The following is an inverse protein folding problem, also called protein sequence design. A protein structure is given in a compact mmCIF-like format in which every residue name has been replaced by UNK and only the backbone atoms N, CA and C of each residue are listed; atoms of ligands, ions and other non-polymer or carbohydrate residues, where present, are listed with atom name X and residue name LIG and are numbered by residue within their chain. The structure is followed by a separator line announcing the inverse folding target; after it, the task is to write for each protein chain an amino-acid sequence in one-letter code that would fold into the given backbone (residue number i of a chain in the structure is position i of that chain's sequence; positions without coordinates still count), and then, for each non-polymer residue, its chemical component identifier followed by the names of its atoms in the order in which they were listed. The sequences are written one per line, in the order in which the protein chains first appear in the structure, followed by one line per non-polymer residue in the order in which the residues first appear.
data_IF_491791637569
#
_entry.id   IF_491791637569
#
_cell.length_a   1.000
_cell.length_b   1.000
_cell.length_c   1.000
_cell.angle_alpha   90.00
_cell.angle_beta   90.00
_cell.angle_gamma   90.00
#
_symmetry.space_group_name_H-M   'P 1'
#
loop_
_entity.id
_entity.type
_entity.pdbx_description
1 polymer ?
#
# COMPACT_ATOMS: atom_id res chain seq x y z
N UNK A 1 15.23 18.92 3.81
CA UNK A 1 14.05 19.87 3.93
C UNK A 1 13.21 19.11 4.68
N UNK A 2 13.04 19.69 6.24
CA UNK A 2 12.22 19.47 7.28
C UNK A 2 10.44 18.01 7.12
N UNK A 3 11.20 17.14 7.93
CA UNK A 3 9.66 16.19 7.51
C UNK A 3 8.70 16.75 8.36
N UNK A 4 8.13 17.74 8.72
CA UNK A 4 7.25 18.67 9.46
C UNK A 4 6.41 18.63 8.86
N UNK A 5 6.68 19.26 7.18
CA UNK A 5 5.86 20.28 6.52
C UNK A 5 4.94 18.82 5.73
N UNK A 6 5.44 17.35 5.67
CA UNK A 6 5.11 16.81 4.54
C UNK A 6 3.39 15.90 5.79
N UNK A 7 3.94 15.42 6.88
CA UNK A 7 3.20 14.96 7.90
C UNK A 7 2.64 15.62 8.75
N UNK A 8 1.01 16.44 8.06
CA UNK A 8 0.38 17.59 8.72
C UNK A 8 -0.95 16.45 9.03
N UNK A 9 -1.86 17.01 10.49
CA UNK A 9 -3.18 16.54 10.73
C UNK A 9 -3.00 16.68 12.12
N UNK A 10 -4.15 16.40 12.96
CA UNK A 10 -4.68 16.61 14.02
C UNK A 10 -4.96 15.38 14.83
N UNK A 11 -4.37 14.02 13.92
CA UNK A 11 -4.40 12.58 14.74
C UNK A 11 -4.02 11.53 13.62
N UNK A 12 -3.31 10.80 14.19
CA UNK A 12 -2.95 9.64 12.99
C UNK A 12 -3.51 9.26 11.83
N UNK A 13 -4.66 9.03 12.09
CA UNK A 13 -5.61 9.05 10.40
C UNK A 13 -5.51 10.15 9.50
N UNK A 14 -5.97 11.10 9.98
CA UNK A 14 -5.75 12.65 9.27
C UNK A 14 -4.53 12.45 8.91
N UNK A 15 -3.28 12.40 9.29
CA UNK A 15 -2.22 12.22 8.92
C UNK A 15 -1.78 11.58 7.70
N UNK A 16 -2.50 10.11 7.98
CA UNK A 16 -2.09 9.51 7.24
C UNK A 16 -2.99 9.40 5.98
N UNK A 17 -4.11 9.97 6.06
CA UNK A 17 -4.85 10.53 4.83
C UNK A 17 -4.74 11.73 4.15
N UNK A 18 -3.94 12.34 4.71
CA UNK A 18 -3.46 13.81 4.01
C UNK A 18 -2.13 13.10 3.35
N UNK A 19 -1.05 12.28 3.79
CA UNK A 19 -0.44 11.54 3.31
C UNK A 19 -0.77 10.94 1.37
N UNK A 20 -1.71 10.25 1.61
CA UNK A 20 -1.96 9.21 0.69
C UNK A 20 -2.68 9.94 -0.73
N UNK A 21 -3.64 11.19 0.19
CA UNK A 21 -4.36 11.95 -0.54
C UNK A 21 -3.79 12.73 -1.01
N UNK A 22 -2.30 13.33 -1.26
CA UNK A 22 -1.89 14.14 -1.71
C UNK A 22 -1.16 13.71 -3.36
N UNK A 23 -1.47 14.42 -3.83
CA UNK A 23 -0.92 14.23 -5.73
C UNK A 23 0.54 14.70 -6.17
N UNK A 24 0.82 15.33 -5.01
CA UNK A 24 2.65 15.69 -5.01
C UNK A 24 3.48 14.24 -4.64
N UNK A 25 2.72 13.37 -4.06
CA UNK A 25 3.49 11.88 -3.21
C UNK A 25 5.03 12.17 -2.61
N UNK A 26 5.33 13.74 -2.30
CA UNK A 26 6.72 13.91 -1.58
C UNK A 26 7.31 13.27 -0.65
N UNK A 27 5.91 12.55 0.18
CA UNK A 27 6.75 11.78 1.22
C UNK A 27 7.27 10.68 1.12
N UNK A 28 7.57 9.85 -0.21
CA UNK A 28 8.60 8.99 -0.76
C UNK A 28 9.73 9.33 -0.93
N UNK A 29 10.09 10.27 -0.76
CA UNK A 29 11.46 11.45 -0.58
C UNK A 29 11.51 11.27 0.90
N UNK A 30 11.29 10.83 2.09
CA UNK A 30 11.26 11.09 3.32
C UNK A 30 11.68 9.50 3.54
N UNK A 31 12.96 9.38 3.93
CA UNK A 31 13.57 8.04 4.77
C UNK A 31 12.74 7.42 5.92
N UNK A 32 12.47 8.71 7.02
CA UNK A 32 11.78 8.41 8.28
C UNK A 32 10.52 8.68 7.71
N UNK A 33 9.56 8.76 7.03
CA UNK A 33 8.48 8.83 6.78
C UNK A 33 7.92 7.20 6.07
N UNK A 34 8.93 6.65 5.31
CA UNK A 34 9.12 5.48 4.32
C UNK A 34 9.11 4.11 5.44
N UNK A 35 9.85 4.66 6.40
CA UNK A 35 10.41 3.39 7.42
C UNK A 35 9.26 3.35 8.85
N UNK A 36 8.62 4.80 9.39
CA UNK A 36 7.27 4.47 9.81
C UNK A 36 6.12 3.64 8.99
N UNK A 37 6.42 3.85 7.78
CA UNK A 37 4.42 3.42 6.94
C UNK A 37 5.13 1.76 6.79
N UNK A 38 6.63 1.56 6.51
CA UNK A 38 6.05 0.44 5.89
C UNK A 38 6.01 -0.60 6.78
N UNK A 39 5.96 -0.83 8.11
CA UNK A 39 5.53 -2.11 8.91
C UNK A 39 3.82 -2.30 8.85
N UNK A 40 3.54 -0.94 9.05
CA UNK A 40 2.19 -0.85 9.49
C UNK A 40 1.06 -1.12 7.82
N UNK A 41 1.77 -0.70 6.74
CA UNK A 41 1.17 -0.94 5.59
C UNK A 41 1.47 -2.10 4.69
N UNK A 42 2.38 -2.94 5.30
CA UNK A 42 3.03 -4.21 4.96
C UNK A 42 2.00 -5.29 5.63
N UNK A 43 1.26 -4.81 6.64
CA UNK A 43 0.63 -5.95 7.82
C UNK A 43 -0.93 -5.36 7.06
N UNK A 44 -1.32 -4.40 6.81
CA UNK A 44 -2.75 -4.08 6.33
C UNK A 44 -2.56 -4.49 5.05
N UNK A 45 -1.70 -4.93 3.89
CA UNK A 45 -1.79 -5.13 2.63
C UNK A 45 -2.00 -6.63 2.66
N UNK A 46 -0.84 -7.64 3.82
CA UNK A 46 -1.26 -8.80 4.20
C UNK A 46 -2.69 -9.49 4.44
N UNK A 47 -3.36 -8.48 5.22
CA UNK A 47 -4.64 -8.76 5.86
C UNK A 47 -5.84 -8.94 4.62
N UNK A 48 -5.68 -7.24 3.71
CA UNK A 48 -6.14 -6.89 2.77
C UNK A 48 -6.41 -7.79 1.52
N UNK A 49 -5.05 -8.69 1.25
CA UNK A 49 -5.08 -9.88 0.26
C UNK A 49 -6.03 -11.33 0.80
N UNK A 50 -5.64 -11.35 1.97
CA UNK A 50 -5.66 -12.79 2.37
C UNK A 50 -7.42 -12.62 3.07
N UNK A 51 -7.07 -11.67 4.16
CA UNK A 51 -9.00 -11.71 4.85
C UNK A 51 -9.94 -11.26 4.08
N UNK A 52 -9.89 -10.09 3.72
CA UNK A 52 -10.90 -8.83 2.63
C UNK A 52 -11.54 -9.78 1.80
N UNK A 53 -12.72 -9.64 1.64
CA UNK A 53 -13.45 -10.36 0.88
C UNK A 53 -14.70 -9.40 0.39
N UNK A 54 -15.22 -9.77 -1.10
CA UNK A 54 -16.29 -9.24 -1.13
C UNK A 54 -17.29 -10.34 -1.98
N UNK A 55 -18.14 -10.91 -1.66
CA UNK A 55 -18.99 -12.04 -1.92
C UNK A 55 -18.39 -13.46 -2.06
N UNK A 56 -17.42 -13.64 -0.93
CA UNK A 56 -16.63 -14.45 -0.90
C UNK A 56 -15.34 -14.99 -1.31
N UNK A 57 -15.36 -14.01 -2.41
CA UNK A 57 -14.07 -13.17 -2.72
C UNK A 57 -12.61 -12.73 -2.82
N UNK A 58 -11.98 -12.31 -2.97
CA UNK A 58 -10.83 -11.75 -2.33
C UNK A 58 -11.35 -10.30 -3.16
N UNK A 59 -10.79 -9.54 -1.97
CA UNK A 59 -11.79 -8.13 -2.41
C UNK A 59 -10.98 -7.09 -3.45
N UNK A 60 -9.42 -7.41 -3.65
CA UNK A 60 -8.72 -6.85 -4.39
C UNK A 60 -9.28 -7.22 -5.73
N UNK A 61 -8.69 -6.90 -7.30
CA UNK A 61 -9.30 -7.77 -8.17
C UNK A 61 -8.57 -8.64 -9.23
N UNK A 62 -7.23 -8.03 -8.79
CA UNK A 62 -5.98 -8.81 -9.16
C UNK A 62 -5.63 -9.64 -8.26
N UNK A 63 -5.85 -9.91 -7.10
CA UNK A 63 -5.57 -11.19 -6.21
C UNK A 63 -6.74 -12.23 -6.34
N UNK A 64 -7.70 -11.57 -6.60
CA UNK A 64 -8.86 -12.44 -7.54
C UNK A 64 -8.62 -13.04 -8.31
N UNK A 65 -7.98 -12.46 -9.21
CA UNK A 65 -7.66 -13.24 -10.72
C UNK A 65 -6.92 -14.35 -10.66
N UNK A 66 -5.47 -13.88 -9.85
CA UNK A 66 -4.42 -15.17 -9.71
C UNK A 66 -5.07 -16.14 -9.01
N UNK A 67 -5.60 -15.67 -7.53
CA UNK A 67 -5.99 -16.74 -7.05
C UNK A 67 -7.09 -18.00 -7.56
N UNK A 68 -8.10 -17.25 -8.05
CA UNK A 68 -9.18 -18.16 -9.31
C UNK A 68 -7.83 -18.78 -9.81
N UNK A 69 -7.30 -18.50 -10.76
CA UNK A 69 -6.61 -19.41 -11.47
C UNK A 69 -5.17 -20.19 -10.99
N UNK A 70 -5.28 -20.35 -9.56
CA UNK A 70 -4.51 -21.09 -8.38
C UNK A 70 -3.31 -21.33 -7.85
N UNK A 71 -3.19 -19.28 -8.08
CA UNK A 71 -2.03 -19.21 -7.71
C UNK A 71 -2.08 -18.64 -6.61
N UNK A 72 -0.55 -18.64 -5.23
CA UNK A 72 -0.37 -18.24 -4.15
C UNK A 72 0.42 -16.87 -4.07
N UNK A 73 0.05 -16.69 -2.86
CA UNK A 73 0.40 -15.30 -2.92
C UNK A 73 1.60 -15.41 -2.42
N UNK A 74 2.86 -14.99 -3.30
CA UNK A 74 4.44 -15.71 -3.00
C UNK A 74 4.92 -14.42 -1.95
N UNK A 75 5.22 -13.08 -2.15
CA UNK A 75 5.31 -11.90 -1.56
C UNK A 75 5.10 -10.02 -1.70
N UNK A 76 5.07 -10.18 -0.95
CA UNK A 76 4.96 -8.67 -0.70
C UNK A 76 5.97 -7.97 -0.98
N UNK A 77 5.31 -6.99 -2.10
CA UNK A 77 7.13 -6.08 -2.36
C UNK A 77 6.67 -4.60 -2.02
N UNK A 78 7.72 -3.78 -1.29
CA UNK A 78 7.48 -2.67 -0.46
C UNK A 78 7.75 -1.19 -1.13
N UNK A 79 7.27 -0.58 -2.30
CA UNK A 79 7.63 0.47 -2.96
C UNK A 79 8.45 -0.17 -3.84
N UNK A 80 7.95 -1.08 -4.54
CA UNK A 80 8.46 -1.75 -5.68
C UNK A 80 8.01 -0.78 -7.14
N UNK A 81 6.34 0.01 -7.14
CA UNK A 81 6.12 1.27 -8.49
C UNK A 81 6.12 1.87 -7.35
N UNK A 82 6.84 3.23 -7.83
CA UNK A 82 6.87 4.25 -7.54
C UNK A 82 6.28 5.58 -8.70
N UNK A 83 6.06 5.01 -9.51
CA UNK A 83 5.24 5.58 -10.88
C UNK A 83 3.86 6.27 -10.52
N UNK A 84 2.77 7.36 -10.49
CA UNK A 84 1.93 7.46 -9.82
C UNK A 84 0.96 6.75 -10.15
N UNK A 85 0.54 6.07 -10.83
CA UNK A 85 -0.34 5.22 -10.71
C UNK A 85 0.01 4.46 -9.80
N UNK A 86 1.16 3.65 -9.43
CA UNK A 86 1.32 2.74 -8.46
C UNK A 86 1.06 2.76 -7.27
N UNK A 87 1.69 4.08 -6.68
CA UNK A 87 1.46 5.22 -5.78
C UNK A 87 -0.11 5.39 -5.30
N UNK A 88 -1.25 6.02 -6.44
CA UNK A 88 -2.51 6.05 -6.04
C UNK A 88 -3.08 4.82 -6.20
N UNK A 89 -2.84 3.69 -6.83
CA UNK A 89 -3.84 2.43 -6.61
C UNK A 89 -3.60 1.90 -5.16
N UNK A 90 -1.83 1.50 -4.80
CA UNK A 90 -1.69 0.60 -3.77
C UNK A 90 -0.29 1.31 -2.91
N UNK A 91 0.00 2.27 -3.05
CA UNK A 91 1.16 3.21 -2.32
C UNK A 91 2.02 2.58 -2.46
N UNK A 92 2.26 1.92 -3.78
CA UNK A 92 3.80 1.40 -4.28
C UNK A 92 3.99 -0.11 -3.78
N UNK A 93 2.74 -0.58 -3.48
CA UNK A 93 3.00 -1.91 -2.94
C UNK A 93 3.08 -2.42 -4.26
N UNK A 94 3.70 -3.81 -4.62
CA UNK A 94 3.33 -4.75 -5.50
C UNK A 94 3.32 -6.03 -4.31
N UNK A 95 2.77 -7.34 -5.35
CA UNK A 95 2.80 -8.25 -4.80
C UNK A 95 3.04 -9.63 -6.34
N UNK A 96 3.89 -10.32 -5.83
CA UNK A 96 4.51 -11.44 -6.53
C UNK A 96 3.32 -12.55 -6.16
N UNK A 97 3.11 -13.49 -7.17
CA UNK A 97 2.03 -14.39 -7.24
C UNK A 97 2.99 -16.11 -8.42
N UNK A 98 2.59 -16.62 -7.53
CA UNK A 98 3.52 -17.85 -7.71
C UNK A 98 2.11 -19.14 -8.10
N UNK A 99 2.74 -19.36 -9.15
CA UNK A 99 1.67 -20.40 -9.79
C UNK A 99 2.03 -21.95 -9.64
#
# INVERSE_FOLDING_TARGET
MCCRDIATGKNGMEVMFNLFASTSYKWIHSPEILSALKSPLMRLCARYLLQEKKRGKALDSVANFHLQNGAMVERINWMADLSEKGLSQSGGIMVNYVY
#
